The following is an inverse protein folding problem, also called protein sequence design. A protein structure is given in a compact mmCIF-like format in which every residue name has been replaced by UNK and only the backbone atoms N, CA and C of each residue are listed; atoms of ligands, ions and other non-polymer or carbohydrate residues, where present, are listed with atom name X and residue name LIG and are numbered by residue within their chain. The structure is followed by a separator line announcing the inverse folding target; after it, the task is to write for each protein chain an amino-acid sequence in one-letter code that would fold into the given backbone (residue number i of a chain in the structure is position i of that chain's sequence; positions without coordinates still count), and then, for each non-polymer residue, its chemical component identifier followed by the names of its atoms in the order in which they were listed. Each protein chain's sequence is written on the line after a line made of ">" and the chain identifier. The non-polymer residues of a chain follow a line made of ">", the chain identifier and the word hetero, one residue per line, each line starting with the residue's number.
data_IF_353395873402
#
_entry.id   IF_353395873402
#
_cell.length_a   1.000
_cell.length_b   1.000
_cell.length_c   1.000
_cell.angle_alpha   90.00
_cell.angle_beta   90.00
_cell.angle_gamma   90.00
#
_symmetry.space_group_name_H-M   'P 1'
#
loop_
_entity.id
_entity.type
_entity.pdbx_description
1 polymer ?
#
# COMPACT_ATOMS: atom_id res chain seq x y z
N UNK A 1 43.56 -34.01 11.29
CA UNK A 1 43.25 -32.51 11.56
C UNK A 1 41.70 -32.52 10.98
N UNK A 2 40.80 -32.39 11.81
CA UNK A 2 39.31 -31.95 11.76
C UNK A 2 38.97 -30.83 11.76
N UNK A 3 38.50 -30.37 10.70
CA UNK A 3 37.98 -28.84 10.26
C UNK A 3 36.66 -28.91 10.83
N UNK A 4 36.43 -28.26 12.19
CA UNK A 4 35.49 -27.36 12.84
C UNK A 4 34.88 -26.75 12.04
N UNK A 5 33.88 -26.52 11.19
CA UNK A 5 33.13 -25.88 10.36
C UNK A 5 31.65 -24.99 11.33
N UNK A 6 32.17 -23.93 11.59
CA UNK A 6 31.36 -22.80 12.88
C UNK A 6 30.13 -22.33 11.75
N UNK A 7 29.09 -22.77 11.70
CA UNK A 7 27.50 -22.62 11.05
C UNK A 7 27.35 -21.15 11.93
N UNK A 8 27.85 -19.93 11.56
CA UNK A 8 27.59 -18.92 12.06
C UNK A 8 25.92 -18.69 11.44
N UNK A 9 24.79 -19.32 12.22
CA UNK A 9 23.33 -18.72 11.85
C UNK A 9 23.27 -16.88 12.30
N UNK A 10 23.29 -16.69 11.36
CA UNK A 10 22.40 -15.22 11.27
C UNK A 10 21.19 -15.17 11.67
N UNK A 11 20.91 -15.17 12.99
CA UNK A 11 19.73 -14.32 13.54
C UNK A 11 19.09 -13.41 12.55
N UNK A 12 18.83 -12.85 11.53
CA UNK A 12 18.02 -12.08 11.10
C UNK A 12 16.99 -11.52 11.98
N UNK A 13 17.33 -10.34 12.63
CA UNK A 13 16.09 -9.90 13.63
C UNK A 13 14.98 -9.79 13.13
N UNK A 14 13.50 -10.29 13.11
CA UNK A 14 12.45 -10.28 12.33
C UNK A 14 11.60 -8.56 12.94
N UNK A 15 11.73 -7.92 11.98
CA UNK A 15 11.28 -6.92 11.88
C UNK A 15 9.99 -6.55 12.62
N UNK A 16 9.23 -5.78 12.64
CA UNK A 16 7.50 -5.36 13.18
C UNK A 16 7.06 -5.62 11.54
N UNK A 17 7.53 -5.35 10.94
CA UNK A 17 6.76 -5.82 9.70
C UNK A 17 6.66 -6.85 8.97
N UNK A 18 8.08 -7.75 9.30
CA UNK A 18 8.08 -9.15 8.92
C UNK A 18 7.15 -10.09 9.80
N UNK A 19 6.94 -9.54 11.21
CA UNK A 19 5.87 -10.30 11.97
C UNK A 19 4.65 -10.43 11.39
N UNK A 20 4.02 -8.88 10.98
CA UNK A 20 2.70 -8.65 10.58
C UNK A 20 2.39 -9.71 8.93
N UNK A 21 3.82 -9.51 8.37
CA UNK A 21 3.51 -10.38 7.21
C UNK A 21 3.32 -11.72 7.05
N UNK A 22 4.13 -12.30 8.35
CA UNK A 22 3.80 -13.82 7.88
C UNK A 22 2.68 -14.16 8.44
N UNK A 23 2.02 -13.68 9.05
CA UNK A 23 0.17 -13.84 9.45
C UNK A 23 -0.49 -13.28 8.30
N UNK A 24 -0.14 -12.86 7.15
CA UNK A 24 -1.17 -11.69 6.61
C UNK A 24 -1.17 -12.96 5.28
N UNK A 25 -2.70 -12.46 4.40
CA UNK A 25 -2.92 -13.61 3.21
C UNK A 25 -2.48 -12.46 1.94
N UNK A 26 -1.53 -12.53 1.05
CA UNK A 26 -0.85 -11.78 -0.03
C UNK A 26 -2.08 -11.19 -0.87
N UNK A 27 -2.70 -10.48 -1.26
CA UNK A 27 -3.39 -9.96 -2.59
C UNK A 27 -2.72 -9.94 -3.63
N UNK A 28 -2.97 -11.14 -5.01
CA UNK A 28 -1.89 -10.93 -5.82
C UNK A 28 -2.63 -10.09 -7.20
N UNK A 29 -3.96 -9.45 -6.98
CA UNK A 29 -5.17 -9.05 -8.45
C UNK A 29 -5.33 -7.73 -7.32
N UNK A 30 -4.83 -6.88 -6.79
CA UNK A 30 -5.25 -5.72 -6.22
C UNK A 30 -6.61 -4.89 -7.07
N UNK A 31 -6.52 -4.67 -8.15
CA UNK A 31 -7.83 -3.99 -8.51
C UNK A 31 -8.67 -4.81 -9.13
N UNK A 32 -8.82 -6.20 -8.74
CA UNK A 32 -9.93 -7.08 -8.76
C UNK A 32 -10.50 -6.89 -7.59
N UNK A 33 -9.94 -6.94 -6.63
CA UNK A 33 -9.83 -7.55 -4.96
C UNK A 33 -10.61 -6.16 -4.06
N UNK A 34 -10.29 -5.06 -5.27
CA UNK A 34 -10.53 -3.62 -4.64
C UNK A 34 -12.31 -3.27 -5.56
N UNK A 35 -12.54 -3.98 -6.49
CA UNK A 35 -13.81 -3.56 -7.52
C UNK A 35 -14.66 -5.01 -6.80
N UNK A 36 -14.47 -6.03 -6.13
CA UNK A 36 -15.20 -6.67 -5.97
C UNK A 36 -15.91 -6.46 -4.47
N UNK A 37 -14.84 -5.69 -3.39
CA UNK A 37 -15.23 -5.03 -2.29
C UNK A 37 -15.65 -4.01 -2.52
N UNK A 38 -15.71 -2.85 -3.11
CA UNK A 38 -16.36 -1.78 -3.74
C UNK A 38 -17.95 -2.04 -4.29
N UNK A 39 -17.72 -3.58 -4.80
CA UNK A 39 -19.08 -3.67 -5.45
C UNK A 39 -19.20 -2.74 -6.97
N UNK A 40 -18.01 -3.20 -7.62
CA UNK A 40 -18.13 -2.59 -8.92
C UNK A 40 -18.41 -3.53 -9.84
N UNK A 41 -19.19 -3.73 -10.59
CA UNK A 41 -18.45 -4.70 -12.05
C UNK A 41 -18.12 -3.90 -13.34
N UNK A 42 -17.45 -4.39 -14.39
CA UNK A 42 -16.79 -4.07 -15.04
C UNK A 42 -18.07 -3.79 -16.64
N UNK A 43 -17.94 -2.53 -17.06
CA UNK A 43 -18.66 -2.28 -18.23
C UNK A 43 -18.17 -3.41 -19.09
N UNK A 44 -19.49 -3.54 -19.90
CA UNK A 44 -19.95 -4.22 -20.74
C UNK A 44 -20.24 -6.04 -20.91
N UNK A 45 -20.03 -6.09 -19.37
CA UNK A 45 -20.91 -7.64 -19.06
C UNK A 45 -22.00 -8.40 -19.89
N UNK A 46 -22.30 -8.81 -19.55
CA UNK A 46 -23.57 -9.58 -20.51
C UNK A 46 -24.23 -9.74 -19.17
N UNK A 47 -26.12 -10.00 -19.00
CA UNK A 47 -26.51 -9.61 -18.21
C UNK A 47 -26.85 -11.02 -17.30
N UNK A 48 -26.14 -12.47 -17.72
CA UNK A 48 -25.86 -13.51 -16.52
C UNK A 48 -24.45 -13.28 -16.00
N UNK A 49 -23.45 -12.70 -16.65
CA UNK A 49 -22.26 -12.15 -16.04
C UNK A 49 -22.42 -11.23 -15.19
N UNK A 50 -23.01 -10.39 -15.54
CA UNK A 50 -23.45 -9.17 -14.63
C UNK A 50 -24.27 -9.41 -13.07
N UNK A 51 -24.99 -10.42 -13.02
CA UNK A 51 -25.56 -10.56 -12.16
C UNK A 51 -25.03 -11.95 -11.21
N UNK A 52 -23.80 -12.66 -11.81
CA UNK A 52 -22.73 -13.76 -11.23
C UNK A 52 -21.73 -12.69 -10.14
N UNK A 53 -21.14 -11.47 -10.96
CA UNK A 53 -20.32 -10.29 -10.56
C UNK A 53 -21.24 -9.58 -9.45
N UNK A 54 -22.06 -9.58 -9.69
CA UNK A 54 -23.30 -9.03 -8.30
C UNK A 54 -23.28 -10.17 -7.12
N UNK A 55 -23.54 -11.08 -7.82
CA UNK A 55 -23.86 -12.08 -6.52
C UNK A 55 -22.30 -12.24 -5.51
N UNK A 56 -20.54 -12.16 -6.43
CA UNK A 56 -19.56 -11.86 -5.72
C UNK A 56 -19.33 -10.96 -4.98
N UNK A 57 -19.69 -9.67 -4.62
CA UNK A 57 -19.59 -8.87 -3.98
C UNK A 57 -19.56 -9.59 -2.05
N UNK A 58 -21.01 -9.67 -2.52
CA UNK A 58 -21.35 -10.02 -0.59
C UNK A 58 -20.42 -11.48 -0.26
N UNK A 59 -20.17 -12.24 -1.50
CA UNK A 59 -18.88 -13.10 -0.78
C UNK A 59 -17.83 -12.25 -0.49
N UNK A 60 -17.14 -11.49 -1.37
CA UNK A 60 -15.88 -11.04 -1.49
C UNK A 60 -15.58 -10.20 -0.33
N UNK A 61 -16.89 -9.43 0.34
CA UNK A 61 -16.53 -8.94 1.82
C UNK A 61 -16.79 -9.85 2.74
N UNK A 62 -17.34 -10.70 2.78
CA UNK A 62 -17.09 -11.90 3.94
C UNK A 62 -15.35 -12.59 3.48
N UNK A 63 -15.34 -12.80 2.55
CA UNK A 63 -13.66 -13.36 2.32
C UNK A 63 -12.82 -12.71 2.67
N UNK A 64 -12.87 -11.42 2.84
CA UNK A 64 -11.80 -10.49 3.10
C UNK A 64 -11.87 -9.82 4.61
N UNK A 65 -13.36 -9.92 5.53
CA UNK A 65 -13.74 -9.34 6.90
C UNK A 65 -12.29 -10.12 7.52
N UNK A 66 -12.27 -9.14 8.66
CA UNK A 66 -10.84 -8.92 9.34
C UNK A 66 -9.84 -10.20 9.17
N UNK A 67 -9.36 -10.02 7.75
CA UNK A 67 -8.02 -10.67 7.82
C UNK A 67 -7.09 -9.65 7.07
N UNK A 68 -5.74 -10.07 7.97
CA UNK A 68 -4.52 -9.37 7.70
C UNK A 68 -4.26 -9.15 6.23
N UNK A 69 -3.93 -8.66 5.75
CA UNK A 69 -3.55 -8.70 3.99
C UNK A 69 -2.41 -8.00 3.52
N UNK A 70 -1.46 -8.63 2.76
CA UNK A 70 -0.54 -8.05 1.96
C UNK A 70 -0.75 -7.48 0.95
N UNK A 71 -0.52 -5.93 0.29
CA UNK A 71 -1.01 -5.40 -0.55
C UNK A 71 0.34 -5.07 -1.09
N UNK A 72 0.73 -5.36 -2.00
CA UNK A 72 2.23 -4.57 -2.67
C UNK A 72 1.28 -3.49 -3.61
N UNK A 73 2.08 -2.52 -3.78
CA UNK A 73 1.16 -0.62 -4.28
C UNK A 73 1.97 -0.87 -6.09
N UNK A 74 3.42 -1.26 -6.23
CA UNK A 74 4.46 -1.36 -6.86
C UNK A 74 4.85 0.36 -6.56
N UNK A 75 5.69 1.10 -7.95
CA UNK A 75 5.76 2.08 -7.87
C UNK A 75 5.35 3.42 -7.54
N UNK A 76 5.03 4.47 -6.38
CA UNK A 76 3.86 5.47 -5.92
C UNK A 76 4.62 6.72 -6.85
N UNK A 77 3.84 7.09 -7.47
CA UNK A 77 3.82 8.48 -7.78
C UNK A 77 4.70 9.36 -7.11
N UNK A 78 5.81 9.95 -7.92
CA UNK A 78 6.66 11.41 -6.92
C UNK A 78 5.64 12.72 -6.44
N UNK A 79 4.85 12.67 -7.26
CA UNK A 79 3.59 13.76 -6.81
C UNK A 79 3.74 13.29 -5.06
N UNK A 80 2.90 12.44 -4.92
CA UNK A 80 2.28 11.65 -4.05
C UNK A 80 3.24 11.20 -2.67
N UNK A 81 4.56 11.31 -2.79
CA UNK A 81 6.06 10.91 -2.22
C UNK A 81 7.17 11.91 -2.46
N UNK A 82 7.13 12.07 -0.86
CA UNK A 82 8.56 13.10 -0.83
C UNK A 82 9.59 12.81 0.52
N UNK A 83 10.38 12.21 0.47
CA UNK A 83 11.70 12.60 1.55
C UNK A 83 11.51 13.28 2.29
N UNK A 84 11.65 13.37 3.46
CA UNK A 84 11.16 14.33 4.90
C UNK A 84 12.48 13.96 5.76
N UNK A 85 13.78 13.81 5.27
CA UNK A 85 14.85 13.70 6.06
C UNK A 85 14.88 12.57 6.88
N UNK A 86 16.76 12.49 7.96
CA UNK A 86 16.72 11.69 8.82
C UNK A 86 16.79 12.04 10.16
N UNK A 87 16.64 11.46 10.99
CA UNK A 87 16.49 11.65 12.29
C UNK A 87 16.82 10.46 13.38
N UNK A 88 18.66 10.83 13.40
CA UNK A 88 19.54 9.58 13.97
C UNK A 88 19.39 8.20 12.50
N UNK A 89 19.30 6.98 13.36
CA UNK A 89 19.59 5.78 12.29
C UNK A 89 17.60 6.03 11.92
N UNK A 90 16.99 6.39 11.82
CA UNK A 90 15.19 6.74 11.14
C UNK A 90 15.43 7.39 10.05
N UNK A 91 14.63 7.22 8.95
CA UNK A 91 14.23 8.24 7.38
C UNK A 91 12.63 8.24 7.74
N UNK A 92 12.35 9.06 7.44
CA UNK A 92 11.19 9.93 7.39
C UNK A 92 10.47 9.80 5.64
N UNK A 93 9.41 9.17 5.26
CA UNK A 93 8.85 9.69 4.03
C UNK A 93 7.43 10.42 4.71
N UNK A 94 7.03 10.98 3.42
CA UNK A 94 5.71 12.05 3.82
C UNK A 94 4.89 11.69 2.52
N UNK A 95 3.44 10.82 2.37
CA UNK A 95 3.21 10.02 1.69
C UNK A 95 1.67 9.94 1.49
N UNK A 96 1.25 11.31 0.25
CA UNK A 96 -0.28 10.72 0.63
C UNK A 96 -0.96 9.68 -0.16
N UNK A 97 -1.06 9.06 0.36
CA UNK A 97 -1.21 7.40 0.62
C UNK A 97 -2.69 7.19 -0.10
N UNK A 98 -2.09 7.22 -1.36
CA UNK A 98 -3.15 7.14 -2.58
C UNK A 98 -2.73 6.34 -3.77
N UNK A 99 -3.73 5.04 -4.03
CA UNK A 99 -2.87 4.71 -5.27
C UNK A 99 -4.50 4.22 -6.15
N UNK A 100 -4.11 4.90 -7.41
CA UNK A 100 -5.01 4.58 -8.62
C UNK A 100 -4.99 3.54 -8.87
N UNK A 101 -6.16 2.96 -8.92
CA UNK A 101 -6.40 1.48 -9.72
C UNK A 101 -6.94 1.40 -11.20
N UNK A 102 -7.46 2.73 -12.06
CA UNK A 102 -8.22 2.48 -13.19
C UNK A 102 -9.47 2.75 -12.83
N UNK A 103 -10.40 2.51 -13.51
CA UNK A 103 -11.58 2.65 -13.45
C UNK A 103 -12.49 3.73 -12.73
N UNK A 104 -11.79 4.21 -12.73
CA UNK A 104 -12.69 5.17 -10.94
C UNK A 104 -12.38 4.43 -9.79
N UNK A 105 -11.75 3.44 -9.83
CA UNK A 105 -11.30 3.05 -8.30
C UNK A 105 -10.11 3.28 -7.82
N UNK A 106 -9.77 3.41 -6.76
CA UNK A 106 -9.10 4.33 -5.54
C UNK A 106 -8.61 3.10 -4.50
N UNK A 107 -7.09 3.05 -4.05
CA UNK A 107 -7.48 2.50 -2.57
C UNK A 107 -6.28 3.58 -1.96
N UNK A 108 -7.02 3.95 -0.86
CA UNK A 108 -6.37 4.83 -0.14
C UNK A 108 -6.04 4.53 1.60
N UNK A 109 -4.74 5.38 2.15
CA UNK A 109 -5.10 4.81 3.90
C UNK A 109 -5.77 5.29 4.28
N UNK A 110 -7.00 5.20 5.10
CA UNK A 110 -7.70 6.27 5.40
C UNK A 110 -8.78 6.70 4.71
N UNK A 111 -9.68 7.07 5.09
CA UNK A 111 -10.82 8.28 4.14
C UNK A 111 -10.26 8.99 3.54
N UNK A 112 -10.42 9.52 2.19
CA UNK A 112 -10.10 10.55 1.70
C UNK A 112 -10.98 11.49 1.91
N UNK A 113 -10.67 12.79 1.68
CA UNK A 113 -11.53 14.21 2.38
C UNK A 113 -12.73 14.71 1.18
N UNK A 114 -11.99 14.63 -0.19
CA UNK A 114 -12.77 15.07 -1.08
C UNK A 114 -12.44 15.05 -2.56
N UNK A 115 -13.41 15.26 -3.40
CA UNK A 115 -12.49 15.48 -4.33
C UNK A 115 -12.67 17.02 -4.94
N UNK A 116 -11.37 16.91 -5.67
CA UNK A 116 -11.07 18.72 -6.40
C UNK A 116 -11.99 18.69 -7.03
N UNK A 117 -12.08 20.16 -7.83
CA UNK A 117 -12.70 20.86 -8.52
C UNK A 117 -12.57 20.02 -9.97
N UNK A 118 -11.32 19.54 -10.48
CA UNK A 118 -10.64 18.87 -11.11
C UNK A 118 -10.80 17.07 -10.96
N UNK A 119 -12.12 17.32 -10.58
CA UNK A 119 -11.88 15.04 -9.95
C UNK A 119 -10.72 15.14 -9.42
N UNK A 120 -9.50 15.35 -8.60
CA UNK A 120 -8.64 14.42 -8.20
C UNK A 120 -9.06 14.62 -6.87
N UNK A 121 -8.83 12.77 -6.54
CA UNK A 121 -8.73 12.67 -4.88
C UNK A 121 -7.90 13.34 -3.99
N UNK A 122 -8.49 13.49 -3.19
CA UNK A 122 -7.48 14.86 -2.03
C UNK A 122 -7.64 13.79 -0.65
N UNK A 123 -6.05 13.22 -0.79
CA UNK A 123 -5.53 12.74 0.53
C UNK A 123 -5.08 13.39 1.74
N UNK A 124 -4.83 13.50 2.87
CA UNK A 124 -3.60 14.57 3.65
C UNK A 124 -2.63 13.38 3.18
N UNK A 125 -1.45 14.37 3.33
CA UNK A 125 -0.07 13.69 3.40
C UNK A 125 0.34 13.28 4.79
N UNK A 126 0.99 11.84 4.91
CA UNK A 126 1.22 11.34 6.27
C UNK A 126 2.60 11.52 6.98
N UNK A 127 3.46 11.63 7.55
CA UNK A 127 4.29 11.06 7.80
C UNK A 127 4.37 9.65 8.29
N UNK A 128 5.26 8.99 7.78
CA UNK A 128 5.71 7.48 8.15
C UNK A 128 7.66 7.50 8.41
N UNK A 129 7.61 6.89 9.60
CA UNK A 129 8.70 7.05 9.92
C UNK A 129 9.29 5.60 10.49
N UNK A 130 10.71 5.32 10.81
CA UNK A 130 11.49 4.04 11.08
C UNK A 130 12.30 3.63 10.36
N UNK A 131 13.47 2.67 10.80
CA UNK A 131 14.65 2.27 10.49
C UNK A 131 14.99 2.43 9.20
N UNK A 132 16.03 3.35 8.68
CA UNK A 132 16.84 2.86 7.73
C UNK A 132 17.77 2.23 7.59
N UNK A 133 18.30 1.63 5.77
CA UNK A 133 19.62 1.01 6.31
C UNK A 133 20.37 1.83 6.24
N UNK A 134 21.60 1.74 7.38
CA UNK A 134 22.73 2.50 7.36
C UNK A 134 23.64 2.63 6.71
N UNK A 135 23.46 1.68 5.84
CA UNK A 135 24.43 2.03 4.04
C UNK A 135 23.18 3.07 3.22
N UNK A 136 22.30 3.44 3.55
CA UNK A 136 22.02 4.50 2.30
C UNK A 136 21.96 6.10 2.72
N UNK A 137 22.25 6.49 2.33
CA UNK A 137 22.82 8.09 2.02
C UNK A 137 21.10 8.82 1.93
N UNK A 138 20.80 10.03 2.62
CA UNK A 138 19.94 10.73 2.45
C UNK A 138 19.58 11.34 1.25
N UNK A 139 20.50 11.30 0.24
CA UNK A 139 20.68 11.46 -1.07
C UNK A 139 20.53 10.51 -1.58
N UNK A 140 20.33 9.24 -1.70
CA UNK A 140 19.73 8.49 -1.95
C UNK A 140 18.14 8.45 -2.11
N UNK A 141 18.15 8.77 -0.36
CA UNK A 141 16.58 7.87 -0.20
C UNK A 141 15.56 9.07 -0.76
N UNK A 142 16.17 10.17 -1.21
CA UNK A 142 15.85 11.55 -1.50
C UNK A 142 15.81 11.25 -3.35
N UNK A 143 16.57 10.97 -4.12
CA UNK A 143 17.51 10.84 -5.35
C UNK A 143 15.65 9.50 -5.52
N UNK A 144 15.87 8.50 -4.68
CA UNK A 144 14.77 7.25 -4.85
C UNK A 144 13.66 8.16 -5.27
N UNK A 145 13.22 8.96 -4.36
CA UNK A 145 11.70 9.13 -3.83
C UNK A 145 11.45 9.85 -5.47
N UNK A 146 12.09 11.19 -5.75
CA UNK A 146 11.93 11.89 -6.59
C UNK A 146 12.00 11.36 -8.19
N UNK A 147 12.88 10.20 -7.70
CA UNK A 147 13.00 9.12 -9.66
C UNK A 147 11.66 8.40 -9.59
N UNK A 148 10.36 8.14 -8.86
CA UNK A 148 9.80 7.39 -8.90
C UNK A 148 10.07 6.00 -8.68
N UNK A 149 11.42 5.50 -7.67
CA UNK A 149 11.90 4.21 -7.37
C UNK A 149 11.50 3.81 -6.40
N UNK A 150 10.56 4.35 -5.91
CA UNK A 150 10.05 3.84 -4.49
C UNK A 150 9.00 3.11 -4.42
N UNK A 151 9.03 1.77 -4.37
CA UNK A 151 7.54 1.05 -3.83
C UNK A 151 7.18 0.75 -2.57
N UNK A 152 5.88 0.88 -2.81
CA UNK A 152 5.15 0.51 -1.09
C UNK A 152 4.61 -0.92 -0.94
N UNK A 153 4.84 -1.46 0.29
CA UNK A 153 3.94 -2.89 0.78
C UNK A 153 3.50 -2.18 1.96
N UNK A 154 2.26 -2.31 2.12
CA UNK A 154 1.14 -2.33 3.31
C UNK A 154 0.95 -3.85 3.78
N UNK A 155 0.98 -3.96 4.91
CA UNK A 155 -0.20 -4.97 5.71
C UNK A 155 -1.01 -4.49 6.74
N UNK A 156 -2.47 -5.34 6.34
CA UNK A 156 -3.31 -4.16 7.37
C UNK A 156 -4.51 -4.97 7.07
N UNK A 157 -5.99 -4.48 7.42
CA UNK A 157 -6.98 -4.64 6.30
C UNK A 157 -7.71 -3.72 5.33
N UNK A 158 -8.35 -4.10 4.76
CA UNK A 158 -9.34 -3.55 3.94
C UNK A 158 -10.96 -2.92 4.88
N UNK A 159 -10.60 -1.78 4.98
CA UNK A 159 -11.23 -1.14 5.80
C UNK A 159 -12.89 -0.80 5.39
N UNK A 160 -13.92 0.22 5.55
CA UNK A 160 -14.75 0.98 4.99
C UNK A 160 -15.01 1.48 3.25
N UNK A 161 -15.90 0.63 2.22
CA UNK A 161 -15.62 1.56 1.11
C UNK A 161 -16.36 2.75 0.68
N UNK A 162 -16.08 3.50 -0.07
CA UNK A 162 -16.00 5.19 0.02
C UNK A 162 -16.45 5.22 -1.64
N UNK A 163 -16.95 6.73 -1.48
CA UNK A 163 -17.56 6.53 -3.01
C UNK A 163 -17.69 8.48 -2.87
N UNK A 164 -17.06 9.32 -3.66
CA UNK A 164 -16.87 10.40 -3.72
C UNK A 164 -17.36 11.34 -5.32
N UNK A 165 -18.53 11.83 -5.26
CA UNK A 165 -18.69 12.81 -6.67
C UNK A 165 -18.18 14.49 -6.47
N UNK A 166 -17.82 14.37 -7.87
CA UNK A 166 -17.26 16.23 -8.02
C UNK A 166 -16.55 16.19 -8.81
N UNK A 167 -16.48 17.45 -9.72
CA UNK A 167 -15.52 17.46 -11.11
C UNK A 167 -15.83 16.83 -12.29
N UNK A 168 -17.40 16.61 -12.16
CA UNK A 168 -17.76 15.66 -13.35
C UNK A 168 -17.73 14.64 -13.28
N UNK A 169 -17.26 14.02 -12.10
CA UNK A 169 -16.70 12.08 -11.88
C UNK A 169 -17.20 11.44 -10.50
N UNK A 170 -17.82 10.04 -10.48
CA UNK A 170 -17.67 9.61 -9.53
C UNK A 170 -16.63 8.76 -9.26
N UNK A 171 -15.76 8.57 -8.20
CA UNK A 171 -14.66 8.12 -7.72
C UNK A 171 -14.73 6.95 -6.51
N UNK A 172 -14.87 5.75 -6.94
CA UNK A 172 -14.84 4.37 -5.76
C UNK A 172 -13.70 4.21 -5.39
N UNK A 173 -13.50 3.88 -4.24
CA UNK A 173 -12.50 3.07 -3.82
C UNK A 173 -12.50 2.41 -2.18
N UNK A 174 -12.09 1.83 -1.18
CA UNK A 174 -11.57 1.44 -0.01
C UNK A 174 -10.74 1.84 0.40
N UNK A 175 -11.20 2.33 1.83
CA UNK A 175 -10.20 2.67 2.94
C UNK A 175 -9.03 1.44 3.42
N UNK A 176 -7.85 1.63 3.36
CA UNK A 176 -6.80 0.93 3.76
C UNK A 176 -6.04 0.86 5.28
N UNK A 177 -6.46 0.47 6.19
CA UNK A 177 -5.78 0.46 7.44
C UNK A 177 -4.73 -0.27 7.89
N UNK A 178 -3.61 0.24 7.40
CA UNK A 178 -2.35 -0.67 7.33
C UNK A 178 -2.12 -0.70 9.03
N UNK A 179 -1.24 -1.63 9.75
CA UNK A 179 -0.87 -1.99 10.80
C UNK A 179 1.08 -2.00 10.45
N UNK A 180 1.19 -2.08 9.26
CA UNK A 180 2.93 -2.26 8.86
C UNK A 180 2.58 -1.70 7.56
N UNK A 181 4.05 -0.84 7.05
CA UNK A 181 4.09 -0.68 5.97
C UNK A 181 5.94 -0.22 5.60
N UNK A 182 6.01 -1.02 4.44
CA UNK A 182 7.89 -1.08 4.03
C UNK A 182 7.73 -0.06 2.60
N UNK A 183 8.54 0.40 2.64
CA UNK A 183 9.30 1.00 1.53
C UNK A 183 10.15 0.40 1.05
N UNK A 184 10.13 0.23 -0.47
CA UNK A 184 11.26 -0.37 -0.96
C UNK A 184 12.01 0.09 -2.19
N UNK A 185 12.95 -0.02 -2.39
CA UNK A 185 13.52 0.31 -3.80
C UNK A 185 12.85 -0.60 -4.99
N UNK A 186 11.81 -0.10 -5.94
CA UNK A 186 11.31 -0.58 -6.86
C UNK A 186 11.64 -1.45 -8.14
N UNK A 187 13.11 -1.42 -7.74
CA UNK A 187 13.92 -2.27 -9.61
C UNK A 187 14.99 -3.39 -8.47
N UNK A 188 15.35 -3.06 -7.40
CA UNK A 188 15.95 -4.02 -6.71
C UNK A 188 15.31 -4.91 -5.53
N UNK A 189 14.14 -4.51 -5.19
CA UNK A 189 13.60 -4.87 -3.79
C UNK A 189 13.98 -4.48 -2.41
N UNK A 190 15.65 -3.91 -2.57
CA UNK A 190 16.08 -3.09 -1.30
C UNK A 190 15.20 -2.64 -0.13
N UNK A 191 14.68 -2.87 0.65
CA UNK A 191 14.34 -2.29 2.03
C UNK A 191 14.84 -1.07 2.08
N UNK A 192 13.88 0.23 2.33
CA UNK A 192 14.61 2.03 2.43
C UNK A 192 14.37 1.99 3.75
N UNK A 193 12.75 1.92 3.90
CA UNK A 193 12.12 2.12 5.22
C UNK A 193 11.35 0.91 5.86
N UNK A 194 11.02 0.85 6.99
CA UNK A 194 9.94 0.38 7.56
C UNK A 194 9.19 1.20 8.39
N UNK A 195 7.85 1.26 8.71
CA UNK A 195 7.45 2.32 8.94
C UNK A 195 6.07 2.02 10.05
N UNK A 196 5.21 1.97 10.98
CA UNK A 196 4.15 2.06 11.94
C UNK A 196 3.38 2.98 10.60
N UNK A 197 2.32 3.14 10.52
CA UNK A 197 1.20 3.41 10.54
C UNK A 197 1.30 4.92 11.44
N UNK A 198 0.98 6.54 11.02
CA UNK A 198 1.11 7.55 11.77
C UNK A 198 -0.07 7.05 12.69
N UNK A 199 -0.24 7.59 13.98
CA UNK A 199 -1.47 7.57 14.79
C UNK A 199 -2.27 8.66 14.33
#
# INVERSE_FOLDING_TARGET
>A
MLHTVATLALLSVATPYDDARAKAVVVERLPSTVAALVGVCPDGLMVDELEECRKDFGTAAKTWAGKTVVVGLGAVDPQFLSYGGRVGADARFVWAALVDLGNELALTVGRPEKLSAQGAIVVPRKPYHGPADPELLDTDLQRAAKAGNVAVELVGTFGKPWQLQGGGRTVRGIAFEPVAIRFVHARTGKVLVEAKPPK
#
